data_IF_027540851780
#
_entry.id   IF_027540851780
#
_cell.length_a   1.000
_cell.length_b   1.000
_cell.length_c   1.000
_cell.angle_alpha   90.00
_cell.angle_beta   90.00
_cell.angle_gamma   90.00
#
_symmetry.space_group_name_H-M   'P 1'
#
loop_
_entity.id
_entity.type
_entity.pdbx_description
1 polymer ?
#
# COMPACT_ATOMS: atom_id res chain seq x y z
N UNK A 1 0.88 14.64 0.33
CA UNK A 1 -0.81 14.50 0.39
C UNK A 1 -0.71 12.83 -0.23
N UNK A 2 -1.68 12.35 -0.10
CA UNK A 2 -2.16 11.08 -0.38
C UNK A 2 -2.38 11.22 -1.71
N UNK A 3 -1.73 10.12 -2.92
CA UNK A 3 -1.97 10.67 -4.40
C UNK A 3 -2.36 9.27 -4.58
N UNK A 4 -3.53 9.33 -5.35
CA UNK A 4 -4.04 7.57 -6.33
C UNK A 4 -4.42 8.55 -7.68
N UNK A 5 -3.95 7.08 -8.69
CA UNK A 5 -4.13 7.68 -10.11
C UNK A 5 -4.60 5.92 -10.45
N UNK A 6 -4.98 6.42 -11.67
CA UNK A 6 -5.83 4.91 -12.35
C UNK A 6 -4.69 4.65 -13.11
N UNK A 7 -5.04 3.17 -13.10
CA UNK A 7 -3.52 2.46 -13.84
C UNK A 7 -4.07 1.68 -14.80
N UNK A 8 -3.84 1.32 -15.90
CA UNK A 8 -4.01 0.29 -16.80
C UNK A 8 -3.72 -1.14 -16.40
N UNK A 9 -3.91 -1.96 -16.51
CA UNK A 9 -3.44 -2.80 -15.97
C UNK A 9 -4.37 -3.94 -16.55
N UNK A 10 -3.14 -5.28 -16.48
CA UNK A 10 -3.20 -6.38 -17.26
C UNK A 10 -3.25 -7.91 -16.65
N UNK A 11 -4.29 -8.55 -16.48
CA UNK A 11 -4.54 -9.48 -15.58
C UNK A 11 -3.19 -10.36 -16.70
N UNK A 12 -3.14 -12.32 -15.21
CA UNK A 12 -2.85 -13.04 -16.03
C UNK A 12 -3.50 -13.61 -16.87
N UNK A 13 -4.92 -13.64 -16.65
CA UNK A 13 -5.90 -14.31 -17.81
C UNK A 13 -5.91 -13.39 -18.73
N UNK A 14 -5.54 -12.29 -19.19
CA UNK A 14 -5.11 -11.99 -20.28
C UNK A 14 -6.37 -10.89 -20.58
N UNK A 15 -7.02 -10.50 -19.06
CA UNK A 15 -8.06 -9.13 -19.05
C UNK A 15 -7.37 -7.92 -19.19
N UNK A 16 -7.50 -7.32 -19.59
CA UNK A 16 -7.04 -5.76 -19.33
C UNK A 16 -8.49 -5.04 -18.97
N UNK A 17 -7.89 -3.92 -17.95
CA UNK A 17 -9.23 -2.96 -16.94
C UNK A 17 -8.19 -1.81 -16.12
N UNK A 18 -8.79 -1.21 -15.76
CA UNK A 18 -8.55 0.02 -14.59
C UNK A 18 -8.53 -0.25 -13.10
N UNK A 19 -7.49 0.54 -12.98
CA UNK A 19 -7.56 0.27 -11.28
C UNK A 19 -7.30 1.71 -10.56
N UNK A 20 -7.21 2.27 -9.42
CA UNK A 20 -7.10 3.23 -8.80
C UNK A 20 -5.82 2.42 -7.71
N UNK A 21 -4.50 3.21 -7.99
CA UNK A 21 -3.30 2.31 -7.42
C UNK A 21 -2.83 3.83 -6.55
N UNK A 22 -2.11 3.87 -5.33
CA UNK A 22 -1.36 4.91 -4.62
C UNK A 22 -0.20 5.13 -4.99
N UNK A 23 0.02 6.15 -5.67
CA UNK A 23 1.43 7.72 -5.87
C UNK A 23 1.92 7.60 -4.79
N UNK A 24 1.33 7.94 -3.82
CA UNK A 24 1.82 8.38 -2.22
C UNK A 24 0.35 8.42 -1.52
N UNK A 25 1.00 7.59 0.38
CA UNK A 25 0.13 8.02 1.31
C UNK A 25 1.00 8.85 2.15
N UNK A 26 -0.03 9.92 2.80
CA UNK A 26 0.21 10.59 4.01
C UNK A 26 -0.36 10.07 5.22
N UNK A 27 0.21 9.33 5.91
CA UNK A 27 0.12 8.81 7.60
C UNK A 27 -0.27 9.61 8.68
N UNK A 28 0.23 10.29 7.89
CA UNK A 28 0.23 11.77 9.59
C UNK A 28 -1.46 11.82 10.08
N UNK A 29 -2.41 11.70 9.01
CA UNK A 29 -3.97 12.16 9.56
C UNK A 29 -5.08 11.04 9.61
N UNK A 30 -4.15 9.84 8.16
CA UNK A 30 -5.33 8.33 7.98
C UNK A 30 -4.51 7.42 8.00
N UNK A 31 -4.91 6.69 9.43
CA UNK A 31 -4.45 5.66 9.71
C UNK A 31 -4.84 3.87 8.78
N UNK A 32 -6.00 4.34 8.34
CA UNK A 32 -6.54 3.41 7.22
C UNK A 32 -5.39 2.88 6.38
N UNK A 33 -4.56 3.98 5.85
CA UNK A 33 -3.33 3.57 4.82
C UNK A 33 -2.48 3.12 5.55
N UNK A 34 -2.40 2.90 6.36
CA UNK A 34 -1.16 2.45 7.41
C UNK A 34 -1.53 1.03 8.12
N UNK A 35 -3.02 0.94 8.19
CA UNK A 35 -4.00 -0.29 8.71
C UNK A 35 -3.74 -1.02 7.31
N UNK A 36 -3.69 -0.33 5.91
CA UNK A 36 -4.31 -1.16 4.53
C UNK A 36 -2.38 -2.34 4.32
N UNK A 37 -1.60 -1.38 4.56
CA UNK A 37 -0.14 -1.97 4.95
C UNK A 37 0.09 -2.95 5.45
N UNK A 38 -0.53 -3.17 6.87
CA UNK A 38 -0.51 -3.81 7.65
C UNK A 38 -1.36 -5.08 7.05
N UNK A 39 -2.63 -5.15 6.78
CA UNK A 39 -3.26 -6.28 6.15
C UNK A 39 -2.58 -6.72 5.13
N UNK A 40 -1.33 -5.70 4.87
CA UNK A 40 -1.15 -6.36 3.04
C UNK A 40 -2.42 -5.92 1.74
N UNK A 41 -3.42 -5.59 2.05
CA UNK A 41 -4.27 -4.89 0.74
C UNK A 41 -3.74 -3.70 0.49
N UNK A 42 -3.00 -3.18 0.32
CA UNK A 42 -2.61 -1.69 -0.43
C UNK A 42 -1.93 -2.38 -1.69
N UNK A 43 -2.16 -1.31 -2.59
CA UNK A 43 -2.59 -1.56 -4.29
C UNK A 43 -2.58 -2.92 -4.81
N UNK A 44 -3.27 -3.93 -3.90
CA UNK A 44 -4.00 -5.12 -4.35
C UNK A 44 -5.50 -4.78 -4.70
N UNK A 45 -5.23 -5.47 -6.60
CA UNK A 45 -6.49 -5.19 -7.09
C UNK A 45 -6.94 -6.98 -7.39
N UNK A 46 -8.41 -6.45 -7.74
CA UNK A 46 -9.09 -7.86 -8.11
C UNK A 46 -9.29 -7.60 -9.47
N UNK A 47 -8.95 -8.92 -9.82
CA UNK A 47 -9.66 -8.78 -11.42
C UNK A 47 -11.34 -9.22 -12.08
N UNK A 48 -11.88 -8.04 -12.53
CA UNK A 48 -12.86 -8.28 -12.89
C UNK A 48 -13.95 -9.19 -13.42
N UNK A 49 -12.26 -9.83 -14.17
CA UNK A 49 -12.97 -10.98 -14.97
C UNK A 49 -12.88 -12.50 -14.30
N UNK A 50 -11.90 -12.64 -13.85
CA UNK A 50 -11.61 -13.81 -12.93
C UNK A 50 -11.40 -14.20 -11.64
N UNK A 51 -11.51 -12.61 -10.95
CA UNK A 51 -11.57 -12.78 -9.60
C UNK A 51 -10.42 -12.74 -8.95
N UNK A 52 -8.87 -13.16 -9.84
CA UNK A 52 -7.56 -12.99 -8.86
C UNK A 52 -7.27 -11.94 -8.51
N UNK A 53 -7.23 -12.03 -6.98
CA UNK A 53 -6.51 -10.75 -6.57
C UNK A 53 -4.62 -10.82 -6.80
N UNK A 54 -4.14 -9.35 -6.70
CA UNK A 54 -2.61 -9.58 -7.52
C UNK A 54 -2.43 -7.96 -6.48
N UNK A 55 -1.21 -8.57 -6.28
CA UNK A 55 -0.71 -6.75 -5.49
C UNK A 55 0.46 -6.62 -6.68
N UNK A 56 -0.13 -5.03 -6.83
CA UNK A 56 1.06 -4.10 -7.82
C UNK A 56 2.50 -3.84 -7.74
N UNK A 57 2.91 -4.05 -7.80
CA UNK A 57 4.58 -3.86 -6.87
C UNK A 57 5.07 -2.47 -7.64
N UNK A 58 4.76 -1.63 -7.41
CA UNK A 58 5.61 -0.22 -8.31
C UNK A 58 5.92 0.58 -6.93
N UNK A 59 6.27 1.53 -7.53
CA UNK A 59 7.14 2.69 -6.82
C UNK A 59 5.72 3.70 -5.90
N UNK A 60 6.02 4.11 -4.57
CA UNK A 60 5.44 4.72 -3.98
C UNK A 60 5.96 5.66 -2.94
N UNK A 61 5.49 6.93 -2.61
CA UNK A 61 6.11 7.56 -1.36
C UNK A 61 4.78 7.53 -0.05
N UNK A 62 5.64 7.10 0.80
CA UNK A 62 5.48 6.81 1.93
C UNK A 62 5.94 8.37 2.98
N UNK A 63 4.70 9.20 3.27
CA UNK A 63 4.96 10.23 4.31
C UNK A 63 4.62 10.06 5.63
N UNK A 64 4.83 10.66 6.73
CA UNK A 64 4.68 10.75 8.04
C UNK A 64 5.39 12.52 8.51
N UNK A 65 4.45 13.63 8.49
CA UNK A 65 4.59 14.86 8.88
C UNK A 65 4.81 15.07 10.38
N UNK A 66 4.12 14.08 11.29
CA UNK A 66 4.73 14.28 12.67
C UNK A 66 5.85 13.52 12.98
N UNK A 67 6.68 12.82 12.18
CA UNK A 67 7.99 12.45 12.68
C UNK A 67 8.99 12.44 11.32
N UNK A 68 8.60 13.87 10.69
CA UNK A 68 9.22 13.88 9.43
C UNK A 68 9.51 13.09 8.85
N UNK A 69 9.01 12.05 8.32
CA UNK A 69 9.49 10.43 7.59
C UNK A 69 9.03 11.02 6.30
N UNK A 70 9.67 10.66 5.03
CA UNK A 70 8.91 10.70 3.85
C UNK A 70 10.29 9.56 3.22
N UNK A 71 9.97 8.64 2.88
CA UNK A 71 10.17 7.20 2.11
C UNK A 71 9.27 7.45 0.67
N UNK A 72 10.52 6.62 0.01
CA UNK A 72 10.47 7.10 -1.40
C UNK A 72 10.50 5.07 -1.61
N UNK A 73 9.53 4.51 -1.68
CA UNK A 73 9.64 2.76 -1.77
C UNK A 73 9.75 2.59 -2.85
N UNK A 74 11.00 1.86 -3.29
CA UNK A 74 11.10 1.23 -4.74
C UNK A 74 10.60 -0.34 -5.06
N UNK A 75 10.21 -0.61 -6.92
CA UNK A 75 9.60 -2.23 -6.82
C UNK A 75 10.74 -2.96 -6.07
N UNK A 76 9.80 -3.46 -5.56
CA UNK A 76 10.35 -4.86 -4.71
C UNK A 76 10.71 -4.57 -3.16
N UNK A 77 11.26 -3.17 -2.83
CA UNK A 77 11.06 -2.70 -1.31
C UNK A 77 10.05 -2.83 -0.39
N UNK A 78 8.87 -3.27 -0.83
CA UNK A 78 7.73 -2.88 0.24
C UNK A 78 8.00 -3.93 1.48
N UNK A 79 8.48 -4.98 1.46
CA UNK A 79 8.79 -5.78 3.15
C UNK A 79 9.80 -4.90 3.46
N UNK A 80 10.83 -3.96 3.02
CA UNK A 80 12.25 -3.15 3.62
C UNK A 80 11.17 -2.04 4.32
N UNK A 81 10.48 -1.60 3.41
CA UNK A 81 9.31 -0.44 4.22
C UNK A 81 8.12 -1.44 5.66
N UNK A 82 7.56 -2.10 5.22
CA UNK A 82 7.04 -3.16 6.57
C UNK A 82 7.78 -3.32 7.56
N UNK A 83 9.11 -4.08 7.39
CA UNK A 83 10.02 -4.20 8.45
C UNK A 83 10.38 -3.19 9.42
N UNK A 84 10.63 -1.29 8.56
CA UNK A 84 11.13 0.01 9.36
C UNK A 84 9.92 0.25 9.83
N UNK A 85 8.71 0.22 9.43
CA UNK A 85 7.06 0.27 10.21
C UNK A 85 7.32 -0.43 10.80
N UNK A 86 7.16 -1.63 11.26
CA UNK A 86 6.90 -2.55 12.44
C UNK A 86 8.00 -1.95 13.40
N UNK A 87 9.27 -1.83 13.13
CA UNK A 87 10.45 -1.60 14.05
C UNK A 87 10.15 -0.20 14.53
N UNK A 88 9.66 0.68 14.03
CA UNK A 88 9.18 2.10 14.77
C UNK A 88 7.94 1.80 15.47
N UNK A 89 7.17 0.88 15.56
CA UNK A 89 5.85 0.38 16.22
C UNK A 89 4.67 1.37 15.35
N UNK A 90 5.11 1.29 14.67
CA UNK A 90 3.48 1.67 13.77
C UNK A 90 2.59 0.90 13.62
N UNK A 91 2.55 -0.02 13.58
CA UNK A 91 1.59 -1.24 13.34
C UNK A 91 1.32 -1.84 15.36
N UNK A 92 1.55 -1.21 15.94
CA UNK A 92 1.18 -1.66 17.36
C UNK A 92 -0.32 -1.80 17.92
N UNK A 93 -0.88 -0.88 17.21
CA UNK A 93 -2.46 -0.17 17.02
C UNK A 93 -3.52 -1.60 16.44
N UNK A 94 -2.62 -2.29 15.32
CA UNK A 94 -3.28 -3.40 14.49
C UNK A 94 -2.73 -4.74 15.34
N UNK A 95 -1.96 -4.89 16.00
CA UNK A 95 -1.44 -6.31 16.54
C UNK A 95 -2.45 -6.83 17.94
N UNK A 96 -3.16 -5.33 18.57
CA UNK A 96 -3.81 -5.69 19.75
C UNK A 96 -5.01 -6.12 19.03
N UNK A 97 -5.59 -5.80 18.46
CA UNK A 97 -7.32 -5.63 17.82
C UNK A 97 -7.01 -7.51 16.96
N UNK A 98 -5.95 -8.44 17.02
CA UNK A 98 -6.24 -9.36 16.64
C UNK A 98 -6.47 -10.57 17.50
N UNK A 99 -6.95 -10.49 18.84
CA UNK A 99 -7.18 -11.17 19.96
C UNK A 99 -8.90 -11.69 20.02
#
# INVERSE_FOLDING_TARGET
MTKITEYDLTCKCGHHFKAPLYDSILVTFDRSLLKKLYEKKFNVVTCPKCHTESFIDKYFLFHDMFKDIMIQVQKGEIDRLMYFLDSKGYFKEFKETKK
#
